data_IF_232543533610
#
_entry.id   IF_232543533610
#
_cell.length_a   1.000
_cell.length_b   1.000
_cell.length_c   1.000
_cell.angle_alpha   90.00
_cell.angle_beta   90.00
_cell.angle_gamma   90.00
#
_symmetry.space_group_name_H-M   'P 1'
#
loop_
_entity.id
_entity.type
_entity.pdbx_description
1 polymer ?
#
# COMPACT_ATOMS: atom_id res chain seq x y z
N UNK A 1 -8.44 12.68 12.12
CA UNK A 1 -8.35 11.49 12.44
C UNK A 1 -7.27 11.56 12.85
N UNK A 2 -6.48 10.88 14.20
CA UNK A 2 -4.90 10.98 14.83
C UNK A 2 -4.93 10.04 14.49
N UNK A 3 -3.82 9.69 13.51
CA UNK A 3 -2.95 8.26 13.48
C UNK A 3 -2.44 7.68 15.10
N UNK A 4 -2.31 6.38 15.13
CA UNK A 4 -1.53 6.05 16.53
C UNK A 4 0.17 6.09 16.08
N UNK A 5 0.63 6.09 17.30
CA UNK A 5 1.82 6.11 17.34
C UNK A 5 2.62 4.90 16.17
N UNK A 6 3.68 4.74 15.86
CA UNK A 6 3.94 3.70 15.08
C UNK A 6 4.62 2.34 15.36
N UNK A 7 4.08 1.45 15.11
CA UNK A 7 4.68 -0.01 15.16
C UNK A 7 5.06 -0.37 14.11
N UNK A 8 6.17 -1.53 14.77
CA UNK A 8 6.94 -2.29 13.94
C UNK A 8 6.09 -3.29 13.73
N UNK A 9 6.42 -3.99 12.43
CA UNK A 9 6.00 -5.05 11.82
C UNK A 9 6.98 -5.38 10.89
N UNK A 10 6.57 -7.38 10.30
CA UNK A 10 7.50 -7.47 9.67
C UNK A 10 6.19 -8.07 8.07
N UNK A 11 6.59 -8.16 6.67
CA UNK A 11 5.25 -8.07 5.61
C UNK A 11 5.61 -10.27 6.00
N UNK A 12 4.11 -10.61 5.63
CA UNK A 12 3.97 -11.58 6.18
C UNK A 12 3.75 -12.29 4.42
N UNK A 13 2.59 -11.63 3.86
CA UNK A 13 2.58 -11.86 2.04
C UNK A 13 2.73 -10.27 1.46
N UNK A 14 3.34 -10.02 0.25
CA UNK A 14 2.92 -9.64 -0.83
C UNK A 14 2.33 -9.81 -2.27
N UNK A 15 0.84 -9.28 -2.68
CA UNK A 15 0.17 -10.50 -3.52
C UNK A 15 -0.22 -8.97 -4.35
N UNK A 16 0.08 -9.35 -5.52
CA UNK A 16 -0.77 -9.12 -6.64
C UNK A 16 -1.70 -10.08 -7.77
N UNK A 17 -2.70 -9.80 -7.37
CA UNK A 17 -3.92 -10.68 -8.18
C UNK A 17 -4.95 -10.10 -9.27
N UNK A 18 -5.59 -10.63 -9.56
CA UNK A 18 -6.93 -10.85 -10.25
C UNK A 18 -7.80 -11.22 -9.06
N UNK A 19 -8.59 -9.90 -8.43
CA UNK A 19 -9.93 -10.28 -7.57
C UNK A 19 -11.06 -9.98 -8.67
N UNK A 20 -12.08 -10.84 -8.11
CA UNK A 20 -13.54 -11.30 -8.56
C UNK A 20 -13.44 -11.42 -10.31
N UNK A 21 -12.29 -11.82 -10.53
CA UNK A 21 -11.99 -12.09 -12.46
C UNK A 21 -12.40 -10.73 -13.34
N UNK A 22 -11.96 -9.48 -12.63
CA UNK A 22 -11.58 -8.95 -13.29
C UNK A 22 -10.74 -7.41 -12.76
N UNK A 23 -10.35 -7.05 -11.19
CA UNK A 23 -9.61 -6.47 -10.80
C UNK A 23 -8.49 -6.65 -10.80
N UNK A 24 -7.34 -5.70 -11.08
CA UNK A 24 -5.82 -6.19 -10.99
C UNK A 24 -5.39 -5.49 -9.57
N UNK A 25 -5.27 -6.32 -8.20
CA UNK A 25 -5.12 -5.41 -7.45
C UNK A 25 -4.14 -5.70 -6.45
N UNK A 26 -3.35 -4.93 -5.84
CA UNK A 26 -2.33 -5.39 -4.66
C UNK A 26 -2.49 -5.20 -3.79
N UNK A 27 -2.23 -6.20 -2.56
CA UNK A 27 -2.07 -6.20 -0.90
C UNK A 27 -1.11 -6.67 -0.25
N UNK A 28 -0.51 -6.11 0.76
CA UNK A 28 0.46 -6.93 1.70
C UNK A 28 -0.34 -6.82 2.89
N UNK A 29 0.36 -8.22 3.84
CA UNK A 29 -0.26 -8.83 4.88
C UNK A 29 1.13 -7.94 5.76
N UNK A 30 0.63 -7.65 7.11
CA UNK A 30 1.86 -7.10 7.82
C UNK A 30 1.38 -7.82 9.14
N UNK A 31 2.58 -8.42 9.92
CA UNK A 31 2.17 -8.41 11.52
C UNK A 31 3.37 -8.24 12.43
N UNK A 32 2.48 -7.57 13.32
CA UNK A 32 3.38 -7.12 14.15
C UNK A 32 3.32 -7.86 15.37
N UNK A 33 4.11 -9.27 15.22
CA UNK A 33 4.41 -10.54 16.42
C UNK A 33 2.81 -10.84 17.10
N UNK A 34 1.74 -10.26 17.09
CA UNK A 34 0.48 -10.82 17.43
C UNK A 34 -0.62 -11.31 16.54
N UNK A 35 -0.65 -10.22 15.75
CA UNK A 35 -2.19 -10.21 14.68
C UNK A 35 -1.31 -9.85 13.33
N UNK A 36 -1.74 -10.32 12.42
CA UNK A 36 -2.30 -10.24 10.98
C UNK A 36 -2.74 -8.97 10.78
N UNK A 37 -2.39 -8.29 9.82
CA UNK A 37 -3.14 -7.49 9.07
C UNK A 37 -3.01 -7.06 7.18
N UNK A 38 -4.10 -6.98 6.64
CA UNK A 38 -3.87 -6.71 5.50
C UNK A 38 -3.35 -4.94 5.28
N UNK A 39 -2.97 -4.53 4.65
CA UNK A 39 -2.86 -3.12 4.17
C UNK A 39 -2.57 -3.52 2.67
N UNK A 40 -3.82 -2.61 1.70
CA UNK A 40 -3.80 -2.55 0.43
C UNK A 40 -5.36 -2.17 0.13
N UNK A 41 -5.67 -3.55 -0.63
CA UNK A 41 -6.43 -3.64 -1.96
C UNK A 41 -6.45 -2.52 -3.06
N UNK A 42 -5.70 -1.93 -3.16
CA UNK A 42 -5.19 -1.04 -4.40
C UNK A 42 -5.17 -1.49 -5.55
N UNK A 43 -6.19 -0.68 -6.18
CA UNK A 43 -6.31 -1.22 -7.38
C UNK A 43 -5.60 -0.69 -8.58
N UNK A 44 -4.74 -1.66 -9.32
CA UNK A 44 -3.76 -1.19 -10.21
C UNK A 44 -4.26 -1.05 -11.68
N UNK A 45 -5.59 -1.70 -11.80
CA UNK A 45 -6.11 -1.75 -12.90
C UNK A 45 -7.07 -2.98 -13.56
N UNK A 46 -7.62 -3.09 -14.65
CA UNK A 46 -8.30 -4.89 -14.23
C UNK A 46 -7.93 -5.14 -15.94
N UNK A 47 -9.33 -6.15 -16.23
CA UNK A 47 -9.25 -6.84 -17.60
C UNK A 47 -9.38 -6.00 -18.71
N UNK A 48 -9.77 -6.49 -19.87
CA UNK A 48 -9.64 -5.75 -21.11
C UNK A 48 -11.40 -6.00 -21.02
N UNK A 49 -12.13 -4.81 -21.05
CA UNK A 49 -13.60 -4.41 -20.66
C UNK A 49 -14.19 -4.49 -19.52
N UNK A 50 -13.53 -4.35 -18.33
CA UNK A 50 -13.53 -4.17 -16.87
C UNK A 50 -14.19 -2.18 -16.92
N UNK A 51 -14.88 -2.20 -15.96
CA UNK A 51 -14.71 -0.92 -15.50
C UNK A 51 -13.40 -0.19 -15.28
N UNK A 52 -12.47 -1.19 -14.73
CA UNK A 52 -10.83 -0.66 -14.06
C UNK A 52 -10.21 -1.20 -14.87
N UNK A 53 -10.50 -0.81 -16.54
CA UNK A 53 -9.72 -1.05 -17.47
C UNK A 53 -9.38 -0.10 -18.04
N UNK A 54 -9.86 1.29 -17.48
CA UNK A 54 -9.78 2.39 -18.32
C UNK A 54 -8.03 2.73 -17.28
N UNK A 55 -7.49 2.13 -17.10
CA UNK A 55 -5.81 2.65 -15.92
C UNK A 55 -4.81 3.48 -17.39
N UNK A 56 -5.05 3.27 -18.67
CA UNK A 56 -3.94 3.73 -19.59
C UNK A 56 -4.08 5.28 -19.68
N UNK A 57 -5.56 6.11 -19.28
CA UNK A 57 -5.85 7.15 -19.04
C UNK A 57 -5.75 7.89 -17.61
N UNK A 58 -5.05 7.13 -16.50
CA UNK A 58 -4.92 7.60 -15.18
C UNK A 58 -4.24 7.73 -14.90
N UNK A 59 -3.95 8.66 -13.96
CA UNK A 59 -2.61 8.98 -12.92
C UNK A 59 -1.92 7.61 -12.77
N UNK A 60 -0.41 7.78 -12.85
CA UNK A 60 0.76 6.80 -12.36
C UNK A 60 0.51 6.63 -10.76
N UNK A 61 -1.06 6.63 -10.12
CA UNK A 61 -0.88 6.12 -8.47
C UNK A 61 -0.65 4.57 -8.74
N UNK A 62 -0.47 4.02 -9.67
CA UNK A 62 -0.15 2.47 -9.47
C UNK A 62 1.25 2.28 -8.80
N UNK A 63 2.20 2.77 -9.76
CA UNK A 63 3.49 3.33 -9.60
C UNK A 63 3.68 3.79 -8.28
N UNK A 64 3.22 4.41 -7.91
CA UNK A 64 3.35 5.46 -6.76
C UNK A 64 3.06 4.50 -5.58
N UNK A 65 1.94 3.56 -5.59
CA UNK A 65 1.37 2.66 -4.82
C UNK A 65 2.86 1.25 -4.38
N UNK A 66 2.97 1.09 -5.54
CA UNK A 66 4.38 -0.45 -5.68
C UNK A 66 5.39 0.66 -5.25
N UNK A 67 5.95 1.90 -5.57
CA UNK A 67 7.22 2.27 -5.57
C UNK A 67 7.60 2.52 -4.11
N UNK A 68 6.16 3.13 -3.11
CA UNK A 68 6.19 3.68 -1.79
C UNK A 68 6.38 2.50 -0.93
N UNK A 69 5.73 1.37 -1.00
CA UNK A 69 5.82 0.12 -0.47
C UNK A 69 7.22 -0.65 -0.64
N UNK A 70 7.54 -0.73 -1.53
CA UNK A 70 8.90 -0.91 -2.09
C UNK A 70 9.84 -0.29 -1.22
N UNK A 71 9.90 0.67 -1.19
CA UNK A 71 10.73 2.27 -0.24
C UNK A 71 10.60 1.77 1.16
N UNK A 72 9.22 1.56 1.64
CA UNK A 72 9.21 1.33 2.54
C UNK A 72 9.63 0.17 3.55
N UNK A 73 10.08 -0.78 2.56
CA UNK A 73 10.53 -1.97 3.24
C UNK A 73 12.13 -2.25 2.70
N UNK A 74 12.67 -1.11 1.94
CA UNK A 74 14.08 -1.50 1.13
C UNK A 74 14.14 -2.55 0.11
N UNK A 75 13.04 -2.62 -0.48
CA UNK A 75 12.76 -4.20 -1.38
C UNK A 75 13.18 -3.41 -2.81
N UNK A 76 13.79 -4.33 -3.56
CA UNK A 76 14.28 -4.04 -5.32
C UNK A 76 13.61 -4.73 -6.03
N UNK A 77 12.46 -6.05 -5.42
CA UNK A 77 11.75 -6.69 -6.18
C UNK A 77 10.00 -6.67 -5.47
N UNK A 78 9.40 -6.97 -6.04
CA UNK A 78 8.07 -7.04 -5.40
C UNK A 78 8.33 -8.45 -4.26
N UNK A 79 8.55 -9.49 -4.91
CA UNK A 79 8.38 -10.86 -4.53
C UNK A 79 9.50 -10.90 -3.20
N UNK A 80 10.37 -9.69 -2.89
CA UNK A 80 11.22 -9.48 -1.89
C UNK A 80 10.83 -9.45 -0.67
N UNK A 81 9.81 -8.37 -0.46
CA UNK A 81 8.82 -7.81 0.44
C UNK A 81 8.34 -8.80 1.42
N UNK A 82 8.35 -10.08 1.00
CA UNK A 82 8.13 -10.95 2.16
C UNK A 82 9.21 -11.17 3.43
N UNK A 83 9.01 -11.29 4.38
CA UNK A 83 10.18 -11.19 5.55
C UNK A 83 10.88 -9.51 5.72
N UNK A 84 10.35 -8.27 4.75
CA UNK A 84 10.89 -7.34 5.23
C UNK A 84 10.27 -6.78 6.33
N UNK A 85 11.37 -6.08 7.02
CA UNK A 85 10.62 -5.22 8.06
C UNK A 85 10.21 -3.82 7.83
N UNK A 86 8.75 -3.58 8.81
CA UNK A 86 8.47 -2.17 8.37
C UNK A 86 8.14 -1.37 9.58
N UNK A 87 7.90 -0.38 9.56
CA UNK A 87 7.12 0.53 10.44
C UNK A 87 5.66 1.08 9.66
N UNK A 88 4.40 1.05 10.91
CA UNK A 88 2.95 1.30 10.21
C UNK A 88 2.37 1.90 11.14
N UNK A 89 1.94 2.92 10.71
CA UNK A 89 0.56 3.25 11.67
C UNK A 89 -1.07 2.69 11.20
N UNK A 90 -1.57 3.22 12.33
CA UNK A 90 -3.34 2.66 12.69
C UNK A 90 -3.57 3.80 12.74
N UNK A 91 -5.40 3.70 12.21
CA UNK A 91 -6.44 4.95 12.76
C UNK A 91 -6.96 4.30 13.54
N UNK A 92 -7.90 5.17 14.28
CA UNK A 92 -8.59 4.55 15.83
C UNK A 92 -9.72 3.16 15.90
N UNK A 93 -9.91 3.16 14.40
CA UNK A 93 -10.64 1.49 14.22
C UNK A 93 -9.93 0.19 14.08
N UNK A 94 -8.29 0.99 13.92
CA UNK A 94 -6.89 -0.38 14.36
C UNK A 94 -6.47 -0.45 12.72
N UNK A 95 -7.17 -0.12 12.12
CA UNK A 95 -6.99 -0.20 10.43
C UNK A 95 -5.70 0.79 9.81
N UNK A 96 -4.59 -0.16 9.17
CA UNK A 96 -3.12 0.38 8.74
C UNK A 96 -3.90 1.29 8.06
N UNK A 97 -3.50 2.39 8.26
CA UNK A 97 -3.26 3.84 7.11
C UNK A 97 -2.18 4.28 6.50
N UNK A 98 -1.00 3.94 6.92
CA UNK A 98 0.19 4.12 6.61
C UNK A 98 1.05 2.81 6.38
N UNK A 99 2.37 3.45 5.72
CA UNK A 99 3.76 2.44 5.93
C UNK A 99 4.62 3.20 6.05
N UNK A 100 5.98 2.44 6.55
CA UNK A 100 7.23 3.76 6.28
C UNK A 100 8.35 2.64 7.19
N UNK A 101 9.72 3.50 6.36
CA UNK A 101 10.75 2.47 6.61
C UNK A 101 10.98 2.49 8.30
N UNK A 102 11.73 1.46 8.53
CA UNK A 102 12.12 1.30 10.15
C UNK A 102 13.01 2.19 10.50
N UNK A 103 14.05 2.46 10.01
CA UNK A 103 14.70 3.77 10.44
C UNK A 103 15.07 5.23 10.30
N UNK A 104 14.34 5.22 9.28
CA UNK A 104 14.31 6.90 8.20
C UNK A 104 12.46 6.89 8.45
N UNK A 105 13.00 8.31 8.97
CA UNK A 105 11.27 8.81 9.82
C UNK A 105 10.72 9.77 8.54
N UNK A 106 11.49 10.41 7.36
CA UNK A 106 11.24 10.78 5.93
C UNK A 106 10.61 9.69 5.35
N UNK A 107 10.32 8.50 5.49
CA UNK A 107 10.07 7.72 4.69
C UNK A 107 8.59 7.26 4.84
N UNK A 108 7.82 8.05 4.62
CA UNK A 108 6.01 7.63 5.16
C UNK A 108 5.60 7.87 4.08
N UNK A 109 4.53 6.23 3.85
CA UNK A 109 3.75 6.46 2.62
C UNK A 109 2.11 6.39 3.38
N UNK A 110 1.40 7.66 3.23
CA UNK A 110 0.31 7.25 3.84
C UNK A 110 -0.80 7.79 2.65
N UNK A 111 -1.56 6.43 1.80
CA UNK A 111 -2.03 6.57 0.74
C UNK A 111 -3.24 7.93 0.43
N UNK A 112 -3.84 7.81 1.80
CA UNK A 112 -5.39 8.74 1.92
C UNK A 112 -4.66 10.29 1.18
N UNK A 113 -3.62 10.69 1.69
CA UNK A 113 -2.58 11.97 2.41
C UNK A 113 -1.97 12.23 0.59
N UNK A 114 -1.27 10.99 0.18
CA UNK A 114 -0.83 11.37 -1.26
C UNK A 114 -1.85 11.23 -2.43
N UNK A 115 -3.02 10.67 -2.49
CA UNK A 115 -3.61 10.55 -3.48
C UNK A 115 -5.09 11.43 -3.20
N UNK A 116 -4.75 11.70 -1.68
CA UNK A 116 -6.10 13.30 -1.83
C UNK A 116 -5.54 14.27 -2.34
N UNK A 117 -3.93 14.95 -2.00
CA UNK A 117 -3.29 15.55 -2.25
C UNK A 117 -3.51 15.75 -3.97
N UNK A 118 -3.16 15.06 -4.55
CA UNK A 118 -3.63 14.63 -6.30
C UNK A 118 -4.61 15.01 -6.93
N UNK A 119 -6.35 14.75 -5.86
CA UNK A 119 -7.34 15.30 -6.08
C UNK A 119 -7.42 16.89 -6.02
N UNK A 120 -7.10 17.23 -5.05
CA UNK A 120 -6.81 18.67 -4.37
C UNK A 120 -6.07 19.59 -5.61
N UNK A 121 -5.17 19.03 -6.39
CA UNK A 121 -4.39 20.13 -7.31
C UNK A 121 -4.75 19.82 -8.91
N UNK A 122 -5.98 18.61 -9.07
CA UNK A 122 -6.37 18.78 -10.07
C UNK A 122 -7.81 19.46 -10.01
N UNK A 123 -8.83 19.62 -9.56
CA UNK A 123 -10.08 20.65 -9.48
C UNK A 123 -9.58 22.12 -9.51
#
# INVERSE_FOLDING_TARGET
MTNTDPTNGTIDSAEINIARGFILESTIAINDGTSTQLFGGFILGGTPGSKAGGHETSPNSCAEWIVSIMSAAEAVRWSDLRGRAVRFKRDETGEIVAIGHITSDDHWFEPAAVFGSWKASRS
#
